data_IF_610318861250
#
_entry.id   IF_610318861250
#
_cell.length_a   1.000
_cell.length_b   1.000
_cell.length_c   1.000
_cell.angle_alpha   90.00
_cell.angle_beta   90.00
_cell.angle_gamma   90.00
#
_symmetry.space_group_name_H-M   'P 1'
#
loop_
_entity.id
_entity.type
_entity.pdbx_description
1 polymer ?
#
# COMPACT_ATOMS: atom_id res chain seq x y z
N UNK A 1 -5.09 78.81 32.03
CA UNK A 1 -4.23 77.72 31.79
C UNK A 1 -4.32 77.14 30.60
N UNK A 2 -3.85 76.68 29.67
CA UNK A 2 -3.07 75.44 28.74
C UNK A 2 -4.21 75.68 27.35
N UNK A 3 -3.85 76.77 26.48
CA UNK A 3 -2.68 76.05 24.98
C UNK A 3 -3.60 76.01 23.71
N UNK A 4 -4.69 76.56 23.10
CA UNK A 4 -3.85 76.84 21.95
C UNK A 4 -2.61 75.82 20.99
N UNK A 5 -3.03 75.26 19.74
CA UNK A 5 -2.31 75.03 18.86
C UNK A 5 -3.06 74.35 17.29
N UNK A 6 -2.84 75.40 16.24
CA UNK A 6 -2.57 75.33 15.26
C UNK A 6 -3.79 74.96 14.22
N UNK A 7 -4.85 75.36 13.41
CA UNK A 7 -4.70 76.09 12.41
C UNK A 7 -3.81 75.35 10.97
N UNK A 8 -4.21 74.46 10.21
CA UNK A 8 -4.12 74.67 8.60
C UNK A 8 -5.34 73.42 8.21
N UNK A 9 -6.24 74.29 7.50
CA UNK A 9 -6.44 75.07 6.27
C UNK A 9 -6.55 74.03 5.15
N UNK A 10 -7.37 73.32 4.72
CA UNK A 10 -7.58 73.20 2.99
C UNK A 10 -6.45 72.58 2.37
N UNK A 11 -6.24 71.02 3.15
CA UNK A 11 -6.04 70.72 1.02
C UNK A 11 -6.36 68.83 1.60
N UNK A 12 -7.14 68.48 0.78
CA UNK A 12 -7.43 66.83 1.35
C UNK A 12 -8.77 66.52 0.99
N UNK A 13 -9.34 67.39 0.42
CA UNK A 13 -10.69 66.45 -0.23
C UNK A 13 -11.20 65.97 -1.39
N UNK A 14 -9.63 65.16 -2.02
CA UNK A 14 -10.17 65.11 -3.29
C UNK A 14 -9.12 63.33 -2.95
N UNK A 15 -8.91 62.53 -2.58
CA UNK A 15 -8.64 61.01 -3.04
C UNK A 15 -9.58 60.55 -2.77
N UNK A 16 -10.55 60.15 -2.93
CA UNK A 16 -12.12 59.39 -2.60
C UNK A 16 -12.06 58.56 -4.39
N UNK A 17 -12.10 57.65 -4.92
CA UNK A 17 -12.15 56.79 -5.83
C UNK A 17 -11.02 56.57 -6.98
N UNK A 18 -10.49 55.75 -6.77
CA UNK A 18 -9.80 54.59 -7.84
C UNK A 18 -8.75 53.43 -6.61
N UNK A 19 -9.33 52.77 -5.98
CA UNK A 19 -8.86 51.53 -5.79
C UNK A 19 -10.00 50.50 -6.75
N UNK A 20 -9.64 50.35 -7.70
CA UNK A 20 -10.08 49.41 -8.54
C UNK A 20 -9.90 48.08 -8.03
N UNK A 21 -10.72 47.61 -6.11
CA UNK A 21 -10.29 46.30 -5.58
C UNK A 21 -11.06 45.61 -6.92
N UNK A 22 -10.02 45.13 -7.87
CA UNK A 22 -10.58 44.07 -8.95
C UNK A 22 -10.86 42.39 -8.43
N UNK A 23 -11.08 42.32 -7.28
CA UNK A 23 -11.47 41.37 -6.37
C UNK A 23 -13.12 41.35 -6.46
N UNK A 24 -13.29 40.92 -8.44
CA UNK A 24 -14.90 40.27 -8.44
C UNK A 24 -14.99 38.74 -7.70
N UNK A 25 -15.93 39.17 -6.89
CA UNK A 25 -16.04 37.54 -5.87
C UNK A 25 -16.52 36.78 -7.08
N UNK A 26 -15.25 35.56 -6.99
CA UNK A 26 -15.71 34.62 -8.23
C UNK A 26 -16.47 33.98 -7.26
N UNK A 27 -17.82 33.94 -8.12
CA UNK A 27 -18.68 33.36 -7.26
C UNK A 27 -18.78 31.83 -8.24
N UNK A 28 -18.85 30.87 -7.76
CA UNK A 28 -18.68 29.47 -8.80
C UNK A 28 -20.47 29.67 -8.75
N UNK A 29 -20.34 29.29 -9.93
CA UNK A 29 -21.70 28.75 -11.38
C UNK A 29 -21.50 27.58 -11.51
N UNK A 30 -22.94 27.49 -11.97
CA UNK A 30 -23.21 26.17 -12.72
C UNK A 30 -22.46 25.32 -14.14
N UNK A 31 -21.43 26.57 -14.55
CA UNK A 31 -20.69 26.10 -15.35
C UNK A 31 -19.35 25.80 -14.93
N UNK A 32 -19.00 26.38 -13.42
CA UNK A 32 -18.23 25.66 -12.75
C UNK A 32 -18.60 23.99 -12.19
N UNK A 33 -19.22 23.44 -12.39
CA UNK A 33 -19.57 22.45 -12.07
C UNK A 33 -18.88 21.28 -12.36
N UNK A 34 -17.80 20.34 -11.74
CA UNK A 34 -17.66 19.11 -12.20
C UNK A 34 -17.39 17.74 -11.35
N UNK A 35 -17.53 16.64 -11.93
CA UNK A 35 -18.12 15.53 -11.47
C UNK A 35 -16.37 15.02 -11.50
N UNK A 36 -15.79 13.98 -10.56
CA UNK A 36 -14.72 13.65 -10.19
C UNK A 36 -14.43 12.37 -9.03
N UNK A 37 -13.77 11.61 -9.37
CA UNK A 37 -13.34 10.19 -8.28
C UNK A 37 -12.66 11.39 -7.63
N UNK A 38 -13.04 10.68 -5.88
CA UNK A 38 -12.52 10.77 -4.47
C UNK A 38 -10.70 10.16 -4.39
N UNK A 39 -11.00 9.31 -5.53
CA UNK A 39 -9.52 8.30 -5.14
C UNK A 39 -8.56 8.20 -6.64
N UNK A 40 -7.69 8.10 -6.66
CA UNK A 40 -6.86 7.74 -7.46
C UNK A 40 -6.49 6.25 -8.07
N UNK A 41 -6.99 5.58 -6.91
CA UNK A 41 -6.69 3.85 -7.08
C UNK A 41 -7.55 3.27 -6.03
N UNK A 42 -7.94 1.95 -6.03
CA UNK A 42 -8.88 1.13 -5.21
C UNK A 42 -8.46 -0.63 -5.53
N UNK A 43 -8.75 -0.80 -4.26
CA UNK A 43 -8.38 -2.37 -4.29
C UNK A 43 -9.90 -3.37 -3.81
N UNK A 44 -9.85 -4.66 -4.39
CA UNK A 44 -10.84 -5.69 -4.07
C UNK A 44 -10.50 -7.33 -4.35
N UNK A 45 -10.87 -7.86 -3.43
CA UNK A 45 -10.30 -9.07 -3.45
C UNK A 45 -11.23 -10.08 -4.17
N UNK A 46 -10.89 -10.95 -4.96
CA UNK A 46 -12.07 -11.67 -5.79
C UNK A 46 -13.11 -11.98 -5.29
N UNK A 47 -12.57 -13.05 -3.90
CA UNK A 47 -13.55 -13.38 -2.79
C UNK A 47 -14.26 -12.42 -2.23
N UNK A 48 -14.51 -11.15 -2.00
CA UNK A 48 -14.60 -10.46 -1.42
C UNK A 48 -16.33 -10.23 -1.48
N UNK A 49 -16.88 -10.43 -0.05
CA UNK A 49 -18.41 -11.07 -0.18
C UNK A 49 -18.99 -9.53 -0.18
N UNK A 50 -18.34 -8.66 0.03
CA UNK A 50 -19.11 -6.83 0.12
C UNK A 50 -18.13 -6.46 -1.24
N UNK A 51 -18.87 -5.57 -1.67
CA UNK A 51 -19.16 -4.88 -3.16
C UNK A 51 -17.92 -3.50 -2.85
N UNK A 52 -16.92 -3.17 -4.38
CA UNK A 52 -15.77 -2.22 -3.94
C UNK A 52 -17.13 -1.15 -4.22
N UNK A 53 -17.55 -0.26 -3.38
CA UNK A 53 -17.89 0.91 -3.82
C UNK A 53 -16.98 2.83 -4.02
N UNK A 54 -17.03 2.87 -4.97
CA UNK A 54 -15.89 4.11 -5.65
C UNK A 54 -17.01 5.20 -5.18
N UNK A 55 -16.82 6.36 -4.80
CA UNK A 55 -17.26 7.45 -4.59
C UNK A 55 -17.06 8.41 -6.00
N UNK A 56 -17.93 8.90 -6.59
CA UNK A 56 -18.12 9.26 -7.30
C UNK A 56 -18.76 11.20 -6.92
N UNK A 57 -17.90 12.40 -6.37
CA UNK A 57 -18.38 13.48 -6.23
C UNK A 57 -18.95 14.45 -7.42
N UNK A 58 -20.05 15.27 -7.32
CA UNK A 58 -20.63 16.07 -8.11
C UNK A 58 -20.33 17.31 -7.23
N UNK A 59 -19.51 18.24 -7.35
CA UNK A 59 -19.39 18.96 -7.30
C UNK A 59 -20.08 20.71 -7.96
N UNK A 60 -21.22 20.77 -7.45
CA UNK A 60 -22.26 21.27 -8.13
C UNK A 60 -23.15 22.37 -7.45
N UNK A 61 -24.03 23.17 -7.30
CA UNK A 61 -24.78 24.05 -6.80
C UNK A 61 -26.41 23.27 -6.22
N UNK A 62 -26.53 23.34 -5.12
CA UNK A 62 -27.44 22.48 -4.92
C UNK A 62 -29.00 23.01 -5.36
N UNK A 63 -29.49 21.97 -5.94
CA UNK A 63 -30.83 22.38 -6.76
C UNK A 63 -31.07 23.30 -8.11
N UNK A 64 -29.64 22.94 -8.90
CA UNK A 64 -29.23 23.29 -9.71
C UNK A 64 -29.99 22.40 -10.76
N UNK A 65 -30.64 21.15 -11.14
CA UNK A 65 -31.45 20.36 -11.05
C UNK A 65 -30.32 19.31 -11.70
N UNK A 66 -30.96 18.18 -12.28
CA UNK A 66 -30.69 16.77 -12.89
C UNK A 66 -29.18 16.93 -13.42
N UNK A 67 -28.15 15.88 -12.79
CA UNK A 67 -26.78 15.71 -13.63
C UNK A 67 -27.07 14.43 -14.10
N UNK A 68 -26.51 14.20 -14.92
CA UNK A 68 -26.54 12.32 -15.27
C UNK A 68 -24.99 12.16 -15.65
N UNK A 69 -24.16 11.35 -15.55
CA UNK A 69 -22.74 11.10 -15.66
C UNK A 69 -22.61 9.45 -16.46
N UNK A 70 -22.26 9.82 -17.52
CA UNK A 70 -21.88 8.26 -18.05
C UNK A 70 -20.37 8.01 -18.14
N UNK A 71 -19.94 6.45 -17.52
CA UNK A 71 -19.13 6.12 -16.97
C UNK A 71 -18.24 5.14 -18.27
N UNK A 72 -16.96 4.67 -18.50
CA UNK A 72 -17.02 3.84 -19.45
C UNK A 72 -15.35 3.02 -18.42
N UNK A 73 -15.61 1.83 -19.07
CA UNK A 73 -14.45 0.93 -18.21
C UNK A 73 -13.54 0.95 -19.63
N UNK A 74 -11.76 1.01 -19.04
CA UNK A 74 -10.56 0.83 -20.05
C UNK A 74 -9.52 -0.28 -19.34
N UNK A 75 -8.74 -0.82 -19.82
CA UNK A 75 -7.97 -1.59 -19.43
C UNK A 75 -7.02 -1.55 -20.52
N UNK A 76 -6.70 -0.33 -21.21
CA UNK A 76 -5.67 0.21 -22.34
C UNK A 76 -4.54 0.47 -21.38
N UNK A 77 -2.95 0.03 -21.64
CA UNK A 77 -1.76 0.06 -20.75
C UNK A 77 -1.75 -0.82 -19.57
N UNK A 78 -2.59 -1.90 -19.24
CA UNK A 78 -2.70 -3.08 -18.07
C UNK A 78 -1.94 -4.03 -18.70
N UNK A 79 -1.10 -4.90 -18.14
CA UNK A 79 -0.50 -5.69 -18.29
C UNK A 79 -1.20 -6.74 -17.68
N UNK A 80 -2.01 -6.78 -17.34
CA UNK A 80 -2.85 -8.24 -17.04
C UNK A 80 -4.31 -7.40 -16.79
N UNK A 81 -5.11 -7.19 -17.57
CA UNK A 81 -6.10 -6.46 -17.48
C UNK A 81 -7.82 -7.04 -17.38
N UNK A 82 -8.32 -6.60 -15.97
CA UNK A 82 -9.57 -7.27 -15.87
C UNK A 82 -10.53 -6.86 -16.22
N UNK A 83 -11.81 -8.01 -17.14
CA UNK A 83 -12.51 -8.10 -18.20
C UNK A 83 -14.18 -7.83 -17.49
N UNK A 84 -14.64 -6.66 -17.79
CA UNK A 84 -16.17 -7.32 -16.90
C UNK A 84 -16.69 -8.11 -17.65
N UNK A 85 -17.54 -8.60 -16.95
CA UNK A 85 -18.60 -10.26 -16.80
C UNK A 85 -17.47 -11.12 -16.83
N UNK A 86 -16.59 -11.22 -16.76
CA UNK A 86 -16.23 -12.53 -16.53
C UNK A 86 -15.08 -12.08 -14.84
N UNK A 87 -14.20 -10.82 -14.67
CA UNK A 87 -13.89 -10.74 -13.45
C UNK A 87 -14.26 -10.15 -12.39
N UNK A 88 -15.39 -9.02 -13.01
CA UNK A 88 -15.87 -7.89 -12.27
C UNK A 88 -17.16 -7.78 -12.99
N UNK A 89 -18.59 -7.20 -12.08
CA UNK A 89 -19.45 -6.28 -13.04
C UNK A 89 -19.64 -4.96 -12.48
N UNK A 90 -20.24 -4.01 -12.86
CA UNK A 90 -20.55 -3.11 -12.45
C UNK A 90 -22.39 -2.35 -12.53
N UNK A 91 -22.76 -2.11 -11.10
CA UNK A 91 -24.35 -1.91 -11.31
C UNK A 91 -25.04 -1.03 -12.20
N UNK A 92 -24.01 0.26 -11.87
CA UNK A 92 -24.75 1.21 -13.34
C UNK A 92 -23.70 1.92 -13.53
N UNK A 93 -23.59 1.95 -14.83
CA UNK A 93 -22.26 3.29 -15.77
C UNK A 93 -23.11 4.61 -15.47
N UNK A 94 -24.41 4.64 -15.39
CA UNK A 94 -24.97 6.13 -15.65
C UNK A 94 -25.33 6.12 -14.58
N UNK A 95 -24.62 7.47 -13.97
CA UNK A 95 -24.51 8.07 -11.95
C UNK A 95 -25.68 9.08 -12.46
N UNK A 96 -26.82 9.47 -11.89
CA UNK A 96 -27.83 10.52 -11.11
C UNK A 96 -27.60 11.28 -10.01
N UNK A 97 -27.49 12.66 -10.41
CA UNK A 97 -27.54 13.38 -9.18
C UNK A 97 -29.07 14.43 -9.14
N UNK A 98 -29.66 13.81 -8.56
CA UNK A 98 -31.13 14.35 -8.97
C UNK A 98 -30.80 16.08 -8.70
N UNK A 99 -30.14 16.47 -7.26
CA UNK A 99 -30.49 17.62 -6.92
C UNK A 99 -28.59 18.60 -7.51
N UNK A 100 -28.07 17.86 -8.32
CA UNK A 100 -27.15 18.35 -9.32
C UNK A 100 -26.03 19.11 -8.24
N UNK A 101 -25.95 17.91 -7.54
CA UNK A 101 -24.78 17.99 -6.13
C UNK A 101 -24.57 16.55 -5.34
N UNK A 102 -23.55 16.55 -4.93
CA UNK A 102 -23.29 15.45 -3.64
C UNK A 102 -22.63 14.42 -3.85
N UNK A 103 -22.35 13.21 -3.34
CA UNK A 103 -21.80 11.97 -3.51
C UNK A 103 -22.44 11.03 -4.03
N UNK A 104 -22.30 10.00 -5.08
CA UNK A 104 -22.66 8.30 -5.25
C UNK A 104 -21.75 7.55 -5.58
N UNK A 105 -22.53 6.30 -5.36
CA UNK A 105 -21.60 5.25 -5.19
C UNK A 105 -21.68 4.61 -6.88
N UNK A 106 -19.91 4.41 -7.25
CA UNK A 106 -20.32 3.15 -8.17
C UNK A 106 -20.02 1.84 -7.57
N UNK A 107 -20.93 1.09 -7.38
CA UNK A 107 -20.80 -0.19 -7.24
C UNK A 107 -19.73 -1.17 -7.80
N UNK A 108 -18.78 -1.99 -7.70
CA UNK A 108 -18.48 -2.95 -8.21
C UNK A 108 -18.53 -4.41 -7.67
N UNK A 109 -18.68 -5.35 -8.26
CA UNK A 109 -18.69 -6.72 -7.59
C UNK A 109 -17.61 -7.28 -8.29
N UNK A 110 -16.63 -7.86 -7.26
CA UNK A 110 -15.89 -8.88 -8.13
C UNK A 110 -16.63 -10.65 -8.60
N UNK A 111 -16.16 -11.35 -9.18
CA UNK A 111 -16.35 -12.55 -9.84
C UNK A 111 -15.51 -13.58 -9.06
N UNK A 112 -15.51 -14.36 -7.97
CA UNK A 112 -14.53 -15.47 -7.35
C UNK A 112 -14.81 -16.42 -8.62
N UNK A 113 -13.07 -17.25 -8.51
CA UNK A 113 -13.10 -18.34 -9.24
C UNK A 113 -12.39 -19.29 -8.23
N UNK A 114 -11.62 -20.07 -9.13
CA UNK A 114 -10.52 -21.23 -8.62
C UNK A 114 -9.43 -20.99 -9.43
N UNK A 115 -8.87 -20.32 -9.76
CA UNK A 115 -7.36 -20.29 -10.97
C UNK A 115 -7.19 -19.10 -10.57
N UNK A 116 -5.57 -19.43 -10.33
CA UNK A 116 -5.00 -18.35 -9.69
C UNK A 116 -4.57 -17.64 -11.47
N UNK A 117 -4.97 -16.43 -12.05
CA UNK A 117 -4.38 -15.59 -12.81
C UNK A 117 -3.52 -14.72 -12.34
N UNK A 118 -3.47 -13.76 -11.08
CA UNK A 118 -3.03 -12.75 -10.75
C UNK A 118 -3.78 -11.87 -10.37
N UNK A 119 -3.30 -10.43 -10.00
CA UNK A 119 -3.86 -9.85 -9.93
C UNK A 119 -4.02 -8.89 -11.50
N UNK A 120 -5.54 -8.75 -11.22
CA UNK A 120 -6.01 -7.96 -12.17
C UNK A 120 -6.16 -6.55 -12.61
N UNK A 121 -6.49 -5.28 -13.56
CA UNK A 121 -7.00 -4.07 -12.91
C UNK A 121 -7.53 -3.88 -14.56
N UNK A 122 -8.25 -2.49 -14.10
CA UNK A 122 -8.96 -1.82 -14.77
C UNK A 122 -8.93 -0.44 -14.16
N UNK A 123 -9.63 0.38 -15.35
CA UNK A 123 -9.94 1.82 -15.36
C UNK A 123 -11.49 2.70 -15.29
N UNK A 124 -11.94 2.90 -14.27
CA UNK A 124 -12.94 3.62 -14.68
C UNK A 124 -12.89 5.14 -14.91
N UNK A 125 -12.93 5.62 -15.92
CA UNK A 125 -13.41 6.37 -16.59
C UNK A 125 -14.44 7.59 -16.86
N UNK A 126 -14.88 9.06 -16.65
CA UNK A 126 -16.13 10.04 -16.89
C UNK A 126 -15.91 9.95 -18.19
N UNK A 127 -17.18 9.35 -19.22
CA UNK A 127 -16.68 9.24 -20.70
C UNK A 127 -17.54 10.63 -21.07
N UNK A 128 -18.91 11.29 -20.00
CA UNK A 128 -19.94 11.77 -20.17
C UNK A 128 -20.54 12.69 -19.46
N UNK A 129 -21.12 13.70 -19.64
CA UNK A 129 -22.14 14.07 -18.90
C UNK A 129 -23.28 14.88 -19.35
N UNK A 130 -24.85 14.73 -18.90
CA UNK A 130 -25.50 15.80 -19.47
C UNK A 130 -26.27 16.48 -18.07
N UNK A 131 -26.54 18.03 -18.24
CA UNK A 131 -25.29 18.58 -19.06
C UNK A 131 -24.30 18.49 -18.63
N UNK A 132 -23.38 18.91 -20.02
CA UNK A 132 -21.89 19.15 -20.11
C UNK A 132 -21.21 19.82 -18.98
N UNK A 133 -20.63 19.08 -18.08
CA UNK A 133 -19.55 19.74 -17.23
C UNK A 133 -18.46 20.12 -17.34
N UNK A 134 -17.64 20.86 -16.36
CA UNK A 134 -16.46 21.15 -16.71
C UNK A 134 -15.00 19.78 -16.59
N UNK A 135 -14.07 19.69 -17.15
CA UNK A 135 -13.29 18.58 -17.43
C UNK A 135 -12.95 18.75 -15.71
N UNK A 136 -12.61 17.75 -14.74
CA UNK A 136 -11.87 17.62 -13.81
C UNK A 136 -10.38 16.68 -14.04
N UNK A 137 -9.70 17.26 -12.94
CA UNK A 137 -8.23 16.48 -12.84
C UNK A 137 -8.80 15.08 -12.51
N UNK A 138 -9.30 14.64 -11.72
CA UNK A 138 -9.82 13.34 -11.27
C UNK A 138 -10.61 12.79 -12.40
N UNK A 139 -10.59 12.15 -13.33
CA UNK A 139 -11.67 12.08 -14.26
C UNK A 139 -11.29 10.54 -14.24
N UNK A 140 -10.90 9.55 -13.48
CA UNK A 140 -10.84 8.64 -13.49
C UNK A 140 -9.83 8.03 -12.29
N UNK A 141 -10.16 6.89 -12.08
CA UNK A 141 -10.06 5.66 -11.10
C UNK A 141 -9.56 4.38 -11.25
N UNK A 142 -8.08 3.87 -11.16
CA UNK A 142 -7.77 2.69 -11.20
C UNK A 142 -7.89 1.67 -10.24
N UNK A 143 -8.47 0.60 -10.83
CA UNK A 143 -9.04 -0.15 -10.11
C UNK A 143 -8.41 -2.11 -10.30
N UNK A 144 -8.30 -2.34 -8.74
CA UNK A 144 -7.00 -3.62 -8.54
C UNK A 144 -8.26 -4.80 -8.18
N UNK A 145 -8.20 -5.60 -8.88
CA UNK A 145 -8.62 -7.13 -8.08
C UNK A 145 -7.62 -8.14 -7.78
N UNK A 146 -7.41 -7.67 -7.27
CA UNK A 146 -6.91 -8.92 -6.15
C UNK A 146 -7.07 -10.67 -6.02
N UNK A 147 -6.49 -10.83 -6.38
CA UNK A 147 -6.62 -13.01 -6.97
C UNK A 147 -6.02 -13.47 -5.07
N UNK A 148 -7.20 -14.69 -5.15
CA UNK A 148 -6.51 -14.78 -3.85
C UNK A 148 -6.37 -16.43 -3.77
N UNK A 149 -6.19 -16.84 -5.04
CA UNK A 149 -5.67 -18.26 -5.47
C UNK A 149 -4.45 -18.39 -5.88
N UNK A 150 -3.51 -17.64 -5.26
CA UNK A 150 -2.03 -17.56 -5.12
C UNK A 150 -1.47 -18.99 -4.72
N UNK A 151 -0.59 -19.79 -5.19
CA UNK A 151 -0.18 -21.16 -4.86
C UNK A 151 0.31 -21.36 -3.91
N UNK A 152 0.76 -20.08 -2.74
CA UNK A 152 1.75 -19.98 -1.71
C UNK A 152 0.30 -19.40 -1.07
N UNK A 153 -0.77 -19.15 -1.06
CA UNK A 153 -1.79 -18.52 -0.33
C UNK A 153 -1.91 -18.89 1.11
N UNK A 154 -1.52 -20.52 1.34
CA UNK A 154 -1.64 -21.09 2.21
C UNK A 154 -0.04 -21.31 3.46
N UNK A 155 0.59 -20.15 3.02
CA UNK A 155 2.10 -19.65 3.60
C UNK A 155 1.37 -17.90 4.11
N UNK A 156 0.79 -17.65 3.52
CA UNK A 156 0.57 -15.64 3.38
C UNK A 156 -0.21 -15.94 5.20
N UNK A 157 0.42 -14.58 5.62
CA UNK A 157 -0.44 -13.88 7.18
C UNK A 157 0.57 -14.08 8.17
N UNK A 158 -0.22 -13.95 9.20
CA UNK A 158 1.15 -13.19 10.45
C UNK A 158 1.15 -14.67 11.14
N UNK A 159 2.59 -14.71 11.54
CA UNK A 159 2.99 -15.80 12.23
C UNK A 159 3.08 -14.79 13.92
N UNK A 160 3.40 -15.88 14.60
CA UNK A 160 4.12 -15.64 15.98
C UNK A 160 5.40 -16.28 15.70
N UNK A 161 6.43 -15.60 15.75
CA UNK A 161 8.26 -15.80 15.63
C UNK A 161 8.15 -15.79 17.04
N UNK A 162 9.01 -17.02 17.28
CA UNK A 162 9.63 -17.17 18.84
C UNK A 162 10.86 -18.41 18.73
N UNK A 163 11.63 -17.75 19.65
CA UNK A 163 13.30 -18.70 19.29
C UNK A 163 14.03 -18.00 20.55
N UNK A 164 15.25 -18.17 20.22
CA UNK A 164 15.99 -17.75 21.91
C UNK A 164 16.92 -16.52 20.64
N UNK A 165 16.89 -15.35 20.96
CA UNK A 165 17.62 -14.13 21.19
C UNK A 165 18.52 -14.22 21.85
N UNK A 166 19.79 -13.73 21.09
CA UNK A 166 21.37 -13.04 21.85
C UNK A 166 21.84 -11.75 21.88
N UNK A 167 21.52 -11.40 23.15
CA UNK A 167 21.79 -10.12 23.15
C UNK A 167 22.95 -9.62 24.22
N UNK A 168 23.94 -8.78 24.06
CA UNK A 168 24.93 -8.93 24.52
C UNK A 168 25.63 -10.18 25.17
N UNK A 169 25.56 -10.82 24.31
CA UNK A 169 25.86 -12.04 24.99
C UNK A 169 25.27 -12.63 25.56
N UNK A 170 23.93 -12.58 26.05
CA UNK A 170 23.11 -13.50 26.83
C UNK A 170 22.39 -14.27 25.92
N UNK A 171 21.67 -15.09 26.21
CA UNK A 171 20.50 -16.03 25.62
C UNK A 171 19.54 -15.75 26.00
N UNK A 172 18.21 -15.87 25.62
CA UNK A 172 17.19 -15.51 26.61
C UNK A 172 16.47 -15.67 25.06
N UNK A 173 14.58 -16.57 25.38
CA UNK A 173 13.97 -16.36 24.69
C UNK A 173 13.24 -14.98 24.51
N UNK A 174 12.86 -15.32 23.40
CA UNK A 174 11.91 -13.75 23.04
C UNK A 174 10.69 -14.27 21.52
N UNK A 175 10.65 -13.71 21.24
CA UNK A 175 9.32 -13.16 19.96
C UNK A 175 8.68 -12.13 19.56
N UNK A 176 8.32 -12.22 18.55
CA UNK A 176 7.33 -10.92 18.03
C UNK A 176 6.17 -11.47 16.55
N UNK A 177 5.43 -10.65 16.18
CA UNK A 177 4.74 -10.52 15.19
C UNK A 177 5.83 -10.45 13.65
N UNK A 178 5.65 -11.62 13.06
CA UNK A 178 6.18 -11.50 11.73
C UNK A 178 5.00 -11.36 10.75
N UNK A 179 5.23 -11.01 9.19
CA UNK A 179 3.97 -11.05 8.17
C UNK A 179 4.71 -11.73 7.25
N UNK A 180 3.78 -12.68 6.27
CA UNK A 180 4.48 -13.25 4.97
C UNK A 180 3.10 -13.10 4.09
N UNK A 181 3.95 -12.82 2.76
CA UNK A 181 2.94 -12.04 1.82
C UNK A 181 3.53 -12.57 0.70
N UNK A 182 2.74 -12.64 -0.77
CA UNK A 182 3.30 -13.08 -2.28
C UNK A 182 3.89 -11.88 -2.79
N UNK A 183 5.08 -12.01 -2.54
CA UNK A 183 6.25 -11.54 -3.98
C UNK A 183 5.72 -10.88 -4.93
N UNK A 184 5.69 -9.46 -5.41
CA UNK A 184 4.90 -8.74 -6.49
C UNK A 184 5.43 -9.28 -7.71
N UNK A 185 6.20 -9.21 -7.62
CA UNK A 185 7.26 -9.29 -9.23
C UNK A 185 7.22 -10.54 -10.11
N UNK A 186 6.05 -11.15 -9.55
CA UNK A 186 5.49 -12.03 -10.37
C UNK A 186 6.57 -13.59 -10.44
N UNK A 187 7.32 -13.69 -9.34
CA UNK A 187 7.84 -14.81 -8.84
C UNK A 187 6.36 -15.80 -8.10
N UNK A 188 6.10 -16.33 -8.55
CA UNK A 188 5.10 -17.36 -7.98
C UNK A 188 5.71 -18.27 -6.60
N UNK A 189 7.06 -19.02 -6.69
CA UNK A 189 7.49 -19.34 -6.21
C UNK A 189 8.56 -18.95 -4.70
N UNK A 190 8.53 -16.99 -4.83
CA UNK A 190 8.54 -16.12 -3.65
C UNK A 190 8.06 -15.62 -2.79
N UNK A 191 8.13 -15.17 -1.56
CA UNK A 191 7.33 -14.56 -1.01
C UNK A 191 8.17 -13.47 0.03
N UNK A 192 7.69 -12.90 0.80
CA UNK A 192 7.55 -11.46 1.43
C UNK A 192 7.93 -11.43 2.80
N UNK A 193 8.62 -11.60 3.69
CA UNK A 193 8.63 -11.81 5.15
C UNK A 193 9.08 -10.55 5.56
N UNK A 194 8.10 -9.64 6.22
CA UNK A 194 8.15 -8.27 7.22
C UNK A 194 8.82 -8.60 8.68
N UNK A 195 9.74 -8.53 9.17
CA UNK A 195 10.31 -8.60 10.30
C UNK A 195 10.43 -7.56 11.16
N UNK A 196 9.81 -6.30 10.50
CA UNK A 196 9.27 -4.97 10.74
C UNK A 196 10.70 -4.37 10.52
N UNK A 197 11.50 -4.34 9.92
CA UNK A 197 12.44 -3.44 8.95
C UNK A 197 12.36 -2.61 7.81
N UNK A 198 12.61 -1.48 7.22
CA UNK A 198 12.03 -0.41 6.39
C UNK A 198 11.99 -1.37 4.87
N UNK A 199 12.70 -2.67 4.55
CA UNK A 199 12.66 -3.44 3.65
C UNK A 199 12.08 -4.78 4.30
N UNK A 200 11.63 -5.45 3.07
CA UNK A 200 11.74 -7.14 3.47
C UNK A 200 12.13 -7.92 3.07
N UNK A 201 12.46 -9.00 3.76
CA UNK A 201 13.58 -10.49 3.56
C UNK A 201 12.65 -10.85 2.50
N UNK A 202 13.44 -11.28 1.36
CA UNK A 202 13.02 -12.25 0.66
C UNK A 202 13.18 -13.69 0.53
N UNK A 203 12.13 -14.74 0.47
CA UNK A 203 12.37 -15.76 0.40
C UNK A 203 12.05 -16.62 -0.93
N UNK A 204 12.47 -17.71 -1.29
CA UNK A 204 11.68 -18.46 -2.56
C UNK A 204 11.49 -19.94 -1.39
N UNK A 205 9.68 -20.33 -2.28
CA UNK A 205 9.67 -21.81 -1.51
C UNK A 205 9.39 -23.19 -2.70
N UNK A 206 9.70 -23.95 -2.48
CA UNK A 206 10.29 -25.11 -3.07
C UNK A 206 9.60 -26.40 -2.51
N UNK A 207 9.58 -27.59 -2.89
CA UNK A 207 9.23 -28.97 -2.30
C UNK A 207 10.30 -29.64 -2.49
N UNK A 208 10.82 -30.50 -1.29
CA UNK A 208 12.31 -31.49 -1.68
C UNK A 208 11.76 -32.67 -0.14
N UNK A 209 11.83 -33.84 -1.01
CA UNK A 209 11.26 -34.74 -0.58
C UNK A 209 9.86 -35.05 0.03
N UNK A 210 8.88 -34.02 -0.68
CA UNK A 210 7.40 -33.80 -0.33
C UNK A 210 7.38 -33.01 0.93
N UNK A 211 8.23 -32.44 1.18
CA UNK A 211 7.96 -31.23 2.56
C UNK A 211 8.21 -30.00 1.88
N UNK A 212 7.55 -29.20 2.53
CA UNK A 212 7.66 -27.62 1.68
C UNK A 212 8.96 -26.96 2.40
N UNK A 213 9.91 -26.63 1.44
CA UNK A 213 11.12 -25.81 1.99
C UNK A 213 11.03 -24.66 1.80
N UNK A 214 11.61 -23.42 2.80
CA UNK A 214 11.48 -22.06 2.28
C UNK A 214 13.25 -21.61 2.85
N UNK A 215 13.63 -20.71 1.37
CA UNK A 215 14.71 -20.38 1.30
C UNK A 215 14.75 -19.28 1.33
N UNK A 216 15.14 -18.25 2.87
CA UNK A 216 15.78 -17.13 2.54
C UNK A 216 17.02 -16.59 1.80
N UNK A 217 17.07 -15.51 1.17
CA UNK A 217 18.25 -15.16 0.76
C UNK A 217 19.33 -14.62 1.68
N UNK A 218 20.49 -15.15 0.98
CA UNK A 218 21.55 -14.59 2.32
C UNK A 218 21.82 -12.85 1.76
N UNK A 219 22.14 -12.41 2.87
CA UNK A 219 22.99 -10.85 3.02
C UNK A 219 21.96 -10.19 2.07
N UNK A 220 20.64 -9.85 2.93
CA UNK A 220 20.08 -8.56 1.73
C UNK A 220 19.68 -7.52 2.74
N UNK A 221 20.00 -6.45 1.72
CA UNK A 221 19.39 -5.23 2.94
C UNK A 221 18.15 -5.10 2.66
N UNK A 222 17.80 -5.09 4.34
CA UNK A 222 16.58 -4.50 5.31
C UNK A 222 16.47 -3.19 4.93
N UNK A 223 17.46 -2.59 4.83
CA UNK A 223 17.15 -0.65 4.68
C UNK A 223 17.61 -0.42 6.01
N UNK A 224 17.77 1.04 6.50
CA UNK A 224 18.17 1.84 7.49
C UNK A 224 17.50 1.99 8.49
N UNK A 225 17.90 0.21 9.58
CA UNK A 225 17.20 0.48 10.55
C UNK A 225 17.31 1.80 11.74
N UNK A 226 18.47 2.13 11.91
CA UNK A 226 18.65 3.35 13.01
C UNK A 226 19.86 4.41 11.99
N UNK A 227 19.61 5.43 12.19
CA UNK A 227 20.39 6.59 11.78
C UNK A 227 22.01 6.09 11.57
N UNK A 228 22.06 5.97 9.97
CA UNK A 228 23.67 5.51 9.53
C UNK A 228 24.36 4.25 9.88
N UNK A 229 22.72 3.57 10.24
CA UNK A 229 22.89 2.34 10.21
C UNK A 229 22.13 1.16 9.14
N UNK A 230 22.68 0.47 8.27
CA UNK A 230 21.43 -0.31 7.57
C UNK A 230 21.54 -1.84 8.33
N UNK A 231 20.70 -2.36 8.33
CA UNK A 231 20.78 -3.57 8.65
C UNK A 231 20.51 -4.67 7.57
N UNK A 232 21.27 -6.11 7.34
CA UNK A 232 21.46 -7.04 6.46
C UNK A 232 20.41 -8.11 7.21
N UNK A 233 20.08 -8.71 6.82
CA UNK A 233 19.78 -10.40 7.04
C UNK A 233 20.30 -11.32 6.83
N UNK A 234 21.23 -12.01 7.53
CA UNK A 234 22.23 -12.69 7.18
C UNK A 234 22.21 -14.04 8.52
N UNK A 235 22.52 -15.04 7.50
CA UNK A 235 22.66 -16.60 8.49
C UNK A 235 23.59 -16.70 9.51
N UNK A 236 23.11 -16.81 10.48
CA UNK A 236 23.78 -17.37 11.92
C UNK A 236 24.09 -18.60 12.73
N UNK A 237 25.18 -18.87 13.10
CA UNK A 237 25.33 -20.29 14.09
C UNK A 237 26.57 -20.05 15.34
N UNK A 238 25.91 -20.76 16.07
CA UNK A 238 27.01 -20.87 17.41
C UNK A 238 27.95 -22.07 16.92
N UNK A 239 29.02 -21.70 17.27
CA UNK A 239 30.06 -23.17 17.41
C UNK A 239 30.84 -22.54 18.66
N UNK A 240 31.05 -23.76 19.64
CA UNK A 240 32.31 -23.74 20.66
C UNK A 240 31.93 -22.14 21.59
N UNK A 241 30.28 -22.27 21.51
CA UNK A 241 30.18 -20.94 22.26
C UNK A 241 30.25 -19.11 21.56
N UNK A 242 30.90 -19.26 20.22
CA UNK A 242 31.47 -18.20 19.60
C UNK A 242 30.11 -17.93 18.22
N UNK A 243 30.08 -17.01 18.63
CA UNK A 243 28.71 -16.62 17.17
C UNK A 243 29.20 -16.22 15.50
N UNK A 244 28.96 -16.90 15.22
CA UNK A 244 29.23 -16.66 13.61
C UNK A 244 27.84 -16.30 12.69
N UNK A 245 28.24 -15.85 11.19
CA UNK A 245 27.79 -15.37 10.51
C UNK A 245 28.26 -15.49 9.05
N UNK A 246 27.56 -15.46 7.94
CA UNK A 246 27.42 -15.86 6.54
C UNK A 246 26.76 -14.57 5.68
N UNK A 247 27.32 -14.44 5.03
CA UNK A 247 26.35 -13.45 3.79
C UNK A 247 26.49 -14.29 2.52
N UNK A 248 27.32 -15.47 2.36
CA UNK A 248 27.59 -16.49 1.69
C UNK A 248 26.18 -17.79 1.30
N UNK A 249 25.54 -17.65 2.86
CA UNK A 249 24.83 -18.67 3.04
C UNK A 249 22.94 -18.36 2.96
N UNK A 250 22.44 -19.21 2.52
CA UNK A 250 20.90 -19.08 2.57
C UNK A 250 20.39 -19.37 3.81
N UNK A 251 19.40 -19.08 4.63
CA UNK A 251 18.65 -19.53 6.13
C UNK A 251 17.53 -20.56 5.29
N UNK A 252 18.00 -21.81 5.72
CA UNK A 252 16.86 -22.84 5.20
C UNK A 252 15.79 -23.19 6.50
N UNK A 253 14.47 -23.64 5.95
CA UNK A 253 13.58 -23.81 6.85
C UNK A 253 12.52 -24.58 6.25
N UNK A 254 12.09 -25.62 6.76
CA UNK A 254 10.33 -26.20 6.66
C UNK A 254 9.10 -25.67 6.72
N UNK A 255 8.12 -25.81 5.73
CA UNK A 255 6.99 -25.66 6.49
C UNK A 255 6.27 -26.79 6.89
N UNK A 256 5.57 -27.12 7.78
CA UNK A 256 4.23 -27.75 8.12
C UNK A 256 3.29 -27.48 9.09
N UNK A 257 2.14 -27.90 7.85
CA UNK A 257 0.22 -27.15 9.12
C UNK A 257 0.78 -26.16 9.67
N UNK A 258 0.85 -24.72 8.80
CA UNK A 258 0.87 -23.30 9.73
C UNK A 258 2.32 -22.92 10.71
N UNK A 259 3.34 -23.99 10.56
CA UNK A 259 4.55 -23.95 11.71
C UNK A 259 5.70 -23.84 10.54
N UNK A 260 6.33 -22.83 10.68
CA UNK A 260 7.57 -22.67 9.45
C UNK A 260 8.76 -23.25 10.97
N UNK A 261 9.82 -24.01 10.61
CA UNK A 261 10.95 -24.49 11.45
C UNK A 261 11.94 -23.98 10.82
N UNK A 262 13.01 -23.53 11.37
CA UNK A 262 14.31 -23.49 10.55
C UNK A 262 14.97 -24.46 11.06
N UNK A 263 15.94 -25.03 9.83
CA UNK A 263 16.38 -26.50 10.15
C UNK A 263 17.74 -26.21 10.85
N UNK A 264 17.99 -27.33 11.86
CA UNK A 264 18.98 -27.23 13.63
C UNK A 264 20.22 -26.32 12.93
N UNK A 265 20.81 -26.37 12.07
CA UNK A 265 22.02 -25.93 11.70
C UNK A 265 21.79 -24.05 11.62
N UNK A 266 20.50 -24.11 11.61
CA UNK A 266 20.52 -22.41 10.62
C UNK A 266 19.92 -21.91 12.07
N UNK A 267 20.64 -20.24 12.46
CA UNK A 267 20.48 -19.33 13.19
C UNK A 267 19.96 -18.26 11.85
N UNK A 268 19.63 -17.29 12.24
CA UNK A 268 19.83 -15.68 11.21
C UNK A 268 19.60 -14.77 12.61
N UNK A 269 20.53 -13.59 11.39
CA UNK A 269 20.40 -12.09 12.73
C UNK A 269 19.97 -10.94 11.39
N UNK A 270 20.26 -9.76 12.22
CA UNK A 270 20.22 -8.66 11.35
C UNK A 270 21.22 -8.04 11.93
N UNK A 271 22.73 -7.57 10.85
CA UNK A 271 23.74 -7.11 10.96
C UNK A 271 23.71 -5.99 10.85
N UNK A 272 24.20 -5.40 11.56
CA UNK A 272 24.46 -3.75 11.01
C UNK A 272 25.98 -2.90 10.75
N UNK A 273 25.38 -2.74 9.42
CA UNK A 273 26.67 -1.53 8.82
C UNK A 273 27.13 -0.14 9.00
N UNK A 274 27.87 0.50 9.00
CA UNK A 274 28.37 1.01 9.34
C UNK A 274 29.31 1.47 8.06
N UNK A 275 28.63 2.51 6.95
CA UNK A 275 29.72 2.61 5.85
C UNK A 275 30.15 1.88 5.07
N UNK A 276 29.57 0.64 4.82
CA UNK A 276 29.40 -0.68 4.44
C UNK A 276 30.65 -1.82 5.13
N UNK A 277 30.46 -1.47 6.31
CA UNK A 277 31.36 -2.63 7.16
C UNK A 277 30.61 -2.90 8.36
N UNK A 278 30.69 -4.32 8.37
CA UNK A 278 30.20 -5.14 9.63
C UNK A 278 30.45 -4.25 10.72
N UNK A 279 29.35 -4.18 12.03
CA UNK A 279 29.46 -2.99 12.92
C UNK A 279 29.13 -3.76 14.40
N UNK A 280 27.97 -4.24 13.89
CA UNK A 280 27.22 -4.29 15.49
C UNK A 280 26.00 -5.41 15.34
N UNK A 281 25.58 -6.09 15.97
CA UNK A 281 24.25 -6.89 16.03
C UNK A 281 22.78 -6.58 16.07
N UNK A 282 22.17 -5.67 15.81
CA UNK A 282 20.69 -5.34 16.02
C UNK A 282 19.97 -6.56 16.70
N UNK A 283 19.86 -7.76 16.05
CA UNK A 283 18.88 -9.09 16.27
C UNK A 283 19.87 -10.11 15.93
N UNK A 284 20.20 -11.05 16.76
CA UNK A 284 20.91 -13.02 16.41
C UNK A 284 19.92 -13.83 17.52
N UNK A 285 19.29 -14.52 16.44
CA UNK A 285 18.65 -15.51 16.83
C UNK A 285 19.17 -16.68 16.54
N UNK A 286 19.64 -17.56 17.75
CA UNK A 286 20.37 -18.63 17.71
C UNK A 286 19.45 -20.01 17.14
N UNK A 287 20.49 -20.59 16.37
CA UNK A 287 20.10 -21.67 15.36
C UNK A 287 19.08 -23.37 16.35
N UNK A 288 18.50 -23.82 15.48
CA UNK A 288 17.74 -24.53 15.72
C UNK A 288 16.62 -24.28 16.89
N UNK A 289 16.65 -22.93 17.16
CA UNK A 289 15.81 -22.29 18.50
C UNK A 289 14.59 -21.75 17.50
N UNK A 290 14.68 -20.97 16.38
CA UNK A 290 13.39 -20.28 15.85
C UNK A 290 12.46 -20.91 15.03
N UNK A 291 10.95 -20.84 15.14
CA UNK A 291 10.07 -21.27 14.87
C UNK A 291 8.88 -20.11 14.59
N UNK A 292 8.65 -20.02 13.61
CA UNK A 292 7.24 -19.16 13.30
C UNK A 292 5.62 -19.97 13.45
N UNK A 293 4.64 -19.59 14.25
CA UNK A 293 3.30 -20.03 14.00
C UNK A 293 2.29 -19.42 13.65
N UNK A 294 1.79 -19.87 12.77
CA UNK A 294 0.80 -18.97 11.75
C UNK A 294 -0.26 -18.97 13.16
N UNK A 295 -1.07 -17.27 13.20
CA UNK A 295 -1.91 -17.17 13.83
C UNK A 295 -3.22 -17.35 13.44
#
# INVERSE_FOLDING_TARGET
MRKLKYLILAVGTLFVIASCDDNIPQSFNAEDSNASFSKTTASVNENATEPLEIPLVLAGIPGSGKVTVTLAVSTEGDTNPAIEGEDFTIDNKEITFEEGYGTQNIVIRPIDNNVFTGKKTFTLTIASSTPELKESVQNSVKISIADDEHPLSYLFGTYAMEGILISQGQASPNGYDVTIAAHDAGALNEIEVDFGYPEVVLASVGEEDGETVITFYKNQDVGEAQAGYIAHFVWTTVEDGKQYYSETDNVMATYDNGIITLNEDNGFGFLAYESGVPYAWFEYWMQGSVTFTKK
#
